data_IF_142043960200
#
_entry.id   IF_142043960200
#
_cell.length_a   1.000
_cell.length_b   1.000
_cell.length_c   1.000
_cell.angle_alpha   90.00
_cell.angle_beta   90.00
_cell.angle_gamma   90.00
#
_symmetry.space_group_name_H-M   'P 1'
#
loop_
_entity.id
_entity.type
_entity.pdbx_description
1 polymer ?
#
# COMPACT_ATOMS: atom_id res chain seq x y z
N UNK A 1 29.11 -15.14 1.01
CA UNK A 1 27.88 -13.96 1.23
C UNK A 1 27.57 -13.09 0.51
N UNK A 2 27.25 -11.99 0.36
CA UNK A 2 27.25 -10.97 -0.56
C UNK A 2 27.78 -9.75 0.73
N UNK A 3 28.76 -9.23 0.29
CA UNK A 3 29.24 -8.23 1.60
C UNK A 3 27.98 -7.24 2.15
N UNK A 4 27.68 -6.46 1.59
CA UNK A 4 26.04 -6.03 2.28
C UNK A 4 25.36 -6.82 2.90
N UNK A 5 24.88 -8.00 2.69
CA UNK A 5 23.86 -8.45 3.48
C UNK A 5 25.11 -9.18 4.82
N UNK A 6 26.61 -9.52 4.66
CA UNK A 6 27.24 -9.78 5.89
C UNK A 6 27.31 -8.56 6.92
N UNK A 7 27.59 -7.62 6.49
CA UNK A 7 27.69 -6.26 7.51
C UNK A 7 26.36 -6.24 7.93
N UNK A 8 24.97 -6.30 7.11
CA UNK A 8 23.70 -6.05 7.85
C UNK A 8 23.45 -7.01 8.83
N UNK A 9 23.87 -8.21 8.77
CA UNK A 9 24.09 -9.67 9.60
C UNK A 9 24.73 -9.03 10.82
N UNK A 10 25.96 -8.74 10.89
CA UNK A 10 26.80 -8.57 12.10
C UNK A 10 26.44 -7.05 12.61
N UNK A 11 25.70 -6.13 12.02
CA UNK A 11 25.02 -4.99 12.86
C UNK A 11 23.59 -5.48 13.40
N UNK A 12 22.67 -6.20 13.29
CA UNK A 12 21.55 -7.31 13.36
C UNK A 12 22.20 -7.93 14.83
N UNK A 13 23.28 -8.63 14.59
CA UNK A 13 23.74 -9.33 15.96
C UNK A 13 24.12 -8.69 17.21
N UNK A 14 25.23 -7.57 16.85
CA UNK A 14 25.30 -6.57 17.44
C UNK A 14 24.43 -5.41 18.52
N UNK A 15 23.62 -5.23 17.56
CA UNK A 15 21.67 -4.77 17.90
C UNK A 15 21.26 -5.54 18.89
N UNK A 16 21.43 -7.04 18.47
CA UNK A 16 20.47 -7.97 19.28
C UNK A 16 21.58 -8.08 20.59
N UNK A 17 22.58 -8.28 20.81
CA UNK A 17 23.52 -8.63 22.02
C UNK A 17 23.78 -7.02 22.93
N UNK A 18 23.32 -6.02 22.40
CA UNK A 18 23.38 -4.94 23.31
C UNK A 18 21.94 -3.77 23.94
N UNK A 19 20.68 -5.00 22.92
CA UNK A 19 19.17 -4.44 23.26
C UNK A 19 19.12 -3.16 22.78
N UNK A 20 19.76 -2.74 21.45
CA UNK A 20 19.65 -0.98 20.47
C UNK A 20 18.74 -1.64 19.44
N UNK A 21 17.88 -0.25 19.65
CA UNK A 21 16.89 -0.73 18.55
C UNK A 21 17.46 -0.75 17.05
N UNK A 22 16.89 -0.81 16.24
CA UNK A 22 17.23 -0.90 14.74
C UNK A 22 15.94 -0.21 13.67
N UNK A 23 16.06 0.96 12.92
CA UNK A 23 15.10 1.24 12.13
C UNK A 23 15.64 0.76 10.26
N UNK A 24 14.41 -0.53 10.49
CA UNK A 24 14.86 -0.85 9.07
C UNK A 24 14.33 0.31 8.20
N UNK A 25 14.73 0.25 6.60
CA UNK A 25 14.40 1.42 5.76
C UNK A 25 14.97 1.01 4.36
N UNK A 26 14.34 1.21 3.57
CA UNK A 26 14.55 0.90 2.22
C UNK A 26 14.73 2.48 1.57
N UNK A 27 14.06 2.87 0.18
CA UNK A 27 13.77 3.87 -0.04
C UNK A 27 13.17 5.53 0.30
N UNK A 28 12.74 5.38 1.59
CA UNK A 28 11.93 5.95 2.96
C UNK A 28 10.21 6.71 2.05
N UNK A 29 10.00 6.34 0.77
CA UNK A 29 8.98 6.55 0.42
C UNK A 29 7.27 6.19 0.98
N UNK A 30 8.05 5.74 1.85
CA UNK A 30 6.37 5.39 3.09
C UNK A 30 7.02 5.23 4.31
N UNK A 31 7.74 6.71 5.01
CA UNK A 31 8.62 7.06 6.39
C UNK A 31 6.86 7.55 7.25
N UNK A 32 6.28 7.80 6.63
CA UNK A 32 4.86 8.99 6.95
C UNK A 32 3.67 7.72 7.20
N UNK A 33 4.07 6.53 7.25
CA UNK A 33 2.73 4.87 7.07
C UNK A 33 3.66 4.58 8.72
N UNK A 34 2.73 4.11 9.32
CA UNK A 34 3.00 3.51 10.33
C UNK A 34 3.13 4.84 11.53
N UNK A 35 3.07 3.65 12.89
CA UNK A 35 3.15 4.59 14.12
C UNK A 35 4.36 5.73 13.95
N UNK A 36 4.54 7.06 14.62
CA UNK A 36 5.50 7.84 14.25
C UNK A 36 6.29 7.24 15.56
N UNK A 37 6.74 6.19 16.22
CA UNK A 37 7.28 6.27 17.71
C UNK A 37 6.81 7.12 18.58
N UNK A 38 7.31 6.71 19.98
CA UNK A 38 7.09 7.71 21.08
C UNK A 38 7.40 9.52 20.91
N UNK A 39 7.12 10.66 21.20
CA UNK A 39 7.79 11.76 21.08
C UNK A 39 8.94 12.12 21.67
N UNK A 40 9.92 12.79 20.82
CA UNK A 40 11.46 12.50 20.89
C UNK A 40 12.35 11.13 20.23
N UNK A 41 11.18 10.23 20.11
CA UNK A 41 11.79 8.52 19.68
C UNK A 41 11.51 8.43 17.84
N UNK A 42 10.86 9.35 17.57
CA UNK A 42 11.43 9.18 16.31
C UNK A 42 12.40 9.01 15.18
N UNK A 43 12.78 7.66 15.30
CA UNK A 43 13.91 7.63 14.89
C UNK A 43 15.20 6.98 16.28
N UNK A 44 14.56 6.81 17.23
CA UNK A 44 15.54 5.78 18.08
C UNK A 44 15.62 4.41 17.40
N UNK A 45 16.38 4.39 17.18
CA UNK A 45 17.27 2.75 16.65
C UNK A 45 18.57 3.80 15.49
N UNK A 46 19.92 2.51 15.30
CA UNK A 46 20.40 2.73 13.99
C UNK A 46 19.67 2.41 12.88
N UNK A 47 20.05 3.60 12.07
CA UNK A 47 19.28 3.08 10.55
C UNK A 47 20.00 1.77 9.88
N UNK A 48 19.12 0.84 9.68
CA UNK A 48 19.34 -0.12 8.74
C UNK A 48 18.84 -0.10 7.50
N UNK A 49 19.73 0.65 6.74
CA UNK A 49 19.48 0.44 5.27
C UNK A 49 19.39 -0.57 3.91
N UNK A 50 18.33 -0.83 3.46
CA UNK A 50 18.44 -2.48 2.64
C UNK A 50 18.71 -1.90 1.52
N UNK A 51 18.88 -0.58 0.81
CA UNK A 51 19.84 -0.18 -0.14
C UNK A 51 20.70 -0.63 -1.15
N UNK A 52 21.13 -1.18 -0.31
CA UNK A 52 22.18 -1.89 -0.65
C UNK A 52 21.97 -3.36 -1.30
N UNK A 53 20.74 -4.26 -1.05
CA UNK A 53 20.54 -5.08 -1.08
C UNK A 53 19.69 -4.84 -2.66
N UNK A 54 20.22 -4.80 -3.50
CA UNK A 54 19.45 -4.53 -4.76
C UNK A 54 20.14 -5.70 -5.83
N UNK A 55 19.12 -5.70 -7.10
CA UNK A 55 19.11 -6.68 -8.01
C UNK A 55 17.93 -7.68 -8.40
N UNK A 56 17.64 -8.07 -9.57
CA UNK A 56 16.69 -9.20 -9.60
C UNK A 56 17.86 -10.55 -9.48
N UNK A 57 17.48 -11.78 -8.58
CA UNK A 57 17.79 -12.66 -8.66
C UNK A 57 17.38 -14.09 -9.49
N UNK A 58 16.27 -13.97 -9.56
CA UNK A 58 15.73 -14.68 -11.07
C UNK A 58 14.90 -13.85 -11.66
N UNK A 59 14.71 -14.48 -12.97
CA UNK A 59 13.03 -14.26 -13.71
C UNK A 59 12.44 -15.13 -14.57
N UNK A 60 11.81 -15.52 -14.25
CA UNK A 60 11.70 -16.24 -15.19
C UNK A 60 10.01 -16.29 -16.09
N UNK A 61 10.00 -15.41 -16.84
CA UNK A 61 8.68 -14.85 -17.40
C UNK A 61 7.69 -15.78 -18.05
N UNK A 62 7.93 -16.64 -18.66
CA UNK A 62 7.12 -18.27 -18.64
C UNK A 62 6.29 -18.22 -17.37
N UNK A 63 6.76 -18.68 -16.58
CA UNK A 63 6.73 -19.29 -14.98
C UNK A 63 5.72 -17.90 -14.43
N UNK A 64 5.51 -16.70 -14.67
CA UNK A 64 5.51 -15.58 -14.37
C UNK A 64 5.33 -15.48 -12.49
N UNK A 65 6.62 -15.27 -12.51
CA UNK A 65 7.75 -15.71 -10.80
C UNK A 65 8.82 -14.61 -11.33
N UNK A 66 9.19 -13.43 -10.70
CA UNK A 66 10.50 -12.71 -10.19
C UNK A 66 11.03 -13.07 -8.97
N UNK A 67 11.90 -13.42 -8.82
CA UNK A 67 12.71 -13.13 -7.08
C UNK A 67 13.21 -11.85 -7.12
N UNK A 68 13.33 -10.62 -6.23
CA UNK A 68 14.27 -9.41 -6.25
C UNK A 68 14.42 -9.12 -5.09
N UNK A 69 15.61 -8.60 -5.03
CA UNK A 69 15.61 -7.83 -3.39
C UNK A 69 15.22 -6.86 -2.67
N UNK A 70 15.35 -7.03 -1.88
CA UNK A 70 14.56 -5.63 -1.02
C UNK A 70 15.06 -4.81 -1.09
N UNK A 71 15.80 -3.99 -1.38
CA UNK A 71 16.62 -2.97 -1.86
C UNK A 71 16.53 -2.23 -3.14
N UNK A 72 15.94 -3.06 -4.15
CA UNK A 72 15.73 -2.75 -5.81
C UNK A 72 14.82 -1.98 -6.14
N UNK A 73 14.88 -0.79 -6.44
CA UNK A 73 13.92 0.46 -6.95
C UNK A 73 12.64 -0.52 -7.90
N UNK A 74 11.63 -0.31 -6.86
CA UNK A 74 10.26 -0.21 -7.79
C UNK A 74 10.25 -0.06 -9.20
N UNK A 75 10.73 1.27 -9.45
CA UNK A 75 10.80 1.61 -10.98
C UNK A 75 11.61 0.80 -12.21
N UNK A 76 12.73 0.04 -11.36
CA UNK A 76 13.62 -0.72 -12.10
C UNK A 76 13.09 -2.12 -12.81
N UNK A 77 12.23 -2.76 -11.44
CA UNK A 77 11.59 -4.00 -11.56
C UNK A 77 10.38 -4.05 -12.72
N UNK A 78 9.51 -2.74 -12.58
CA UNK A 78 8.66 -1.88 -13.09
C UNK A 78 8.82 -2.40 -15.03
N UNK A 79 10.21 -1.60 -14.86
CA UNK A 79 10.36 -1.79 -16.56
C UNK A 79 11.11 -2.81 -17.07
N UNK A 80 12.02 -4.09 -16.22
CA UNK A 80 12.06 -5.17 -16.44
C UNK A 80 11.06 -6.16 -16.56
N UNK A 81 9.82 -5.88 -15.99
CA UNK A 81 8.48 -6.61 -16.41
C UNK A 81 7.74 -6.38 -17.34
N UNK A 82 7.54 -4.80 -17.64
CA UNK A 82 6.89 -4.13 -18.90
C UNK A 82 7.86 -4.84 -20.22
N UNK A 83 9.37 -4.61 -20.39
CA UNK A 83 9.91 -5.71 -21.15
C UNK A 83 9.22 -6.90 -21.69
N UNK A 84 8.98 -7.82 -20.72
CA UNK A 84 8.39 -8.76 -21.03
C UNK A 84 6.78 -9.15 -21.29
N UNK A 85 6.19 -8.28 -21.15
CA UNK A 85 4.65 -7.81 -21.45
C UNK A 85 3.88 -8.10 -19.85
N UNK A 86 4.70 -7.89 -19.21
CA UNK A 86 4.27 -8.47 -17.54
C UNK A 86 3.98 -6.74 -16.66
N UNK A 87 3.62 -6.83 -15.55
CA UNK A 87 3.15 -6.11 -14.37
C UNK A 87 2.91 -7.12 -12.96
N UNK A 88 3.34 -6.13 -12.32
CA UNK A 88 2.59 -6.02 -10.63
C UNK A 88 1.32 -5.62 -10.84
N UNK A 89 0.22 -6.39 -10.70
CA UNK A 89 -1.14 -6.04 -10.94
C UNK A 89 -1.55 -5.31 -9.68
N UNK A 90 -1.37 -5.72 -8.28
CA UNK A 90 -1.65 -4.42 -7.17
C UNK A 90 -1.64 -3.40 -6.86
N UNK A 91 -1.11 -2.63 -8.58
CA UNK A 91 -0.88 -1.32 -8.47
C UNK A 91 -0.04 -0.50 -7.25
N UNK A 92 1.12 -0.96 -6.82
CA UNK A 92 1.73 -0.54 -5.88
C UNK A 92 1.80 1.32 -6.17
N UNK A 93 1.62 1.69 -4.66
CA UNK A 93 1.72 3.28 -4.70
C UNK A 93 3.34 3.64 -4.50
N UNK A 94 3.61 4.41 -5.41
CA UNK A 94 5.29 4.92 -5.77
C UNK A 94 5.50 6.13 -4.35
N UNK A 95 4.85 6.82 -4.18
CA UNK A 95 5.18 8.11 -3.48
C UNK A 95 6.59 8.66 -3.46
N UNK A 96 6.28 9.32 -4.65
CA UNK A 96 7.46 10.30 -4.91
C UNK A 96 8.17 11.38 -4.22
N UNK A 97 9.34 11.61 -4.35
CA UNK A 97 10.01 12.24 -2.46
C UNK A 97 9.11 13.42 -2.46
N UNK A 98 9.38 13.62 -1.62
CA UNK A 98 8.62 14.80 -0.43
C UNK A 98 7.35 14.50 -0.10
N UNK A 99 6.57 13.39 0.51
CA UNK A 99 5.49 13.59 1.24
C UNK A 99 5.97 13.86 3.03
N UNK A 100 6.84 15.24 2.70
CA UNK A 100 7.20 15.82 3.81
C UNK A 100 6.33 16.15 4.91
N UNK A 101 5.74 15.77 5.87
CA UNK A 101 4.41 16.12 7.09
C UNK A 101 4.89 17.37 7.06
N UNK A 102 4.09 19.12 6.15
CA UNK A 102 3.70 20.42 6.18
C UNK A 102 4.46 20.80 5.46
N UNK A 103 5.20 20.73 3.87
CA UNK A 103 5.22 21.97 3.15
C UNK A 103 4.93 21.52 1.91
N UNK A 104 4.14 22.17 1.36
CA UNK A 104 3.40 22.12 0.03
C UNK A 104 4.90 22.78 -0.95
N UNK A 105 5.08 21.60 -2.19
CA UNK A 105 5.94 22.27 -3.39
C UNK A 105 5.85 23.69 -3.58
N UNK A 106 6.24 24.26 -3.54
CA UNK A 106 6.97 25.68 -3.80
C UNK A 106 7.25 25.09 -5.83
N UNK A 107 6.33 25.90 -6.68
CA UNK A 107 6.50 25.96 -7.79
C UNK A 107 5.71 25.63 -8.85
N UNK A 108 5.02 27.12 -9.54
CA UNK A 108 4.12 26.92 -10.43
C UNK A 108 5.26 26.28 -11.88
N UNK A 109 4.41 24.61 -12.02
CA UNK A 109 4.43 24.56 -13.02
C UNK A 109 3.43 23.06 -13.54
N UNK A 110 2.23 23.64 -14.69
CA UNK A 110 0.89 22.95 -14.75
C UNK A 110 1.81 22.47 -15.97
N UNK A 111 2.44 21.11 -16.10
CA UNK A 111 2.91 20.41 -17.15
C UNK A 111 2.50 19.11 -17.17
N UNK A 112 1.72 18.54 -18.07
CA UNK A 112 1.47 17.13 -18.24
C UNK A 112 2.85 15.88 -17.81
N UNK A 113 1.64 14.99 -17.36
CA UNK A 113 2.63 13.84 -16.51
C UNK A 113 3.66 13.27 -17.38
N UNK A 114 4.61 13.87 -17.50
CA UNK A 114 5.84 12.93 -18.53
C UNK A 114 7.14 12.01 -17.28
N UNK A 115 7.10 11.17 -18.43
CA UNK A 115 8.17 10.20 -18.01
C UNK A 115 9.08 10.61 -16.90
N UNK A 116 9.12 11.40 -16.37
CA UNK A 116 10.26 12.16 -15.86
C UNK A 116 10.01 11.56 -14.36
N UNK A 117 8.32 11.61 -13.84
CA UNK A 117 8.19 11.00 -12.22
C UNK A 117 8.57 9.85 -12.37
N UNK A 118 8.67 8.97 -12.79
CA UNK A 118 8.58 7.46 -12.44
C UNK A 118 10.27 7.64 -11.77
N UNK A 119 11.15 8.34 -12.28
CA UNK A 119 12.24 8.18 -11.71
C UNK A 119 12.66 8.61 -10.44
N UNK A 120 11.63 9.60 -10.59
CA UNK A 120 11.75 10.67 -8.98
C UNK A 120 11.60 9.52 -7.49
N UNK A 121 10.88 8.20 -7.87
CA UNK A 121 9.86 7.49 -6.60
C UNK A 121 11.32 6.62 -6.32
N UNK A 122 11.38 6.83 -5.00
CA UNK A 122 12.52 6.14 -4.08
C UNK A 122 11.87 5.01 -3.29
N UNK A 123 10.64 4.38 -3.56
CA UNK A 123 10.11 3.45 -3.39
C UNK A 123 10.78 2.08 -3.75
N UNK A 124 10.84 1.00 -2.78
CA UNK A 124 11.92 -0.48 -3.06
C UNK A 124 10.95 -1.57 -2.85
N UNK A 125 11.28 -2.70 -3.63
CA UNK A 125 10.22 -4.08 -3.42
C UNK A 125 9.94 -4.04 -1.89
N UNK A 126 11.22 -4.02 -1.18
CA UNK A 126 11.43 -4.13 0.32
C UNK A 126 10.35 -3.11 1.21
N UNK A 127 10.41 -2.39 0.79
CA UNK A 127 9.37 -1.35 1.25
C UNK A 127 7.79 -1.74 0.77
N UNK A 128 7.29 -2.18 -0.17
CA UNK A 128 6.18 -2.23 -0.79
C UNK A 128 5.80 -3.20 -0.04
N UNK A 129 6.55 -4.32 0.04
CA UNK A 129 5.57 -5.76 0.84
C UNK A 129 5.44 -5.12 1.99
N UNK A 130 6.25 -4.39 2.68
CA UNK A 130 6.75 -4.24 4.06
C UNK A 130 5.56 -3.40 4.55
N UNK A 131 5.16 -2.80 4.02
CA UNK A 131 4.04 -1.47 3.70
C UNK A 131 2.31 -2.14 3.35
N UNK A 132 2.61 -3.24 2.63
CA UNK A 132 1.57 -4.12 2.10
C UNK A 132 0.37 -2.93 1.59
N UNK A 133 0.65 -1.83 1.05
CA UNK A 133 0.32 -1.21 0.31
C UNK A 133 -0.28 -1.11 -1.11
N UNK A 134 -1.39 -1.31 -1.56
CA UNK A 134 -2.08 -1.58 -2.97
C UNK A 134 -3.24 -0.39 -3.45
N UNK A 135 -2.76 -0.20 -4.89
CA UNK A 135 -3.72 1.22 -5.65
C UNK A 135 -4.82 0.55 -5.99
N UNK A 136 -5.59 1.20 -6.60
CA UNK A 136 -7.18 1.01 -7.39
C UNK A 136 -7.51 -0.36 -7.57
N UNK A 137 -6.87 -1.16 -8.16
CA UNK A 137 -6.76 -2.11 -8.69
C UNK A 137 -6.94 -3.53 -7.62
N UNK A 138 -7.16 -3.36 -6.67
CA UNK A 138 -6.78 -4.01 -5.49
C UNK A 138 -8.06 -5.16 -5.31
N UNK A 139 -9.22 -4.32 -5.40
CA UNK A 139 -10.46 -5.06 -5.50
C UNK A 139 -10.70 -6.21 -6.58
N UNK A 140 -10.36 -6.30 -7.83
CA UNK A 140 -10.62 -6.74 -8.46
C UNK A 140 -9.23 -7.62 -8.46
N UNK A 141 -7.78 -7.56 -8.66
CA UNK A 141 -7.06 -8.48 -8.65
C UNK A 141 -6.24 -8.97 -7.34
N UNK A 142 -6.91 -8.40 -6.05
CA UNK A 142 -5.75 -8.76 -4.71
C UNK A 142 -4.98 -7.32 -3.99
N UNK A 143 -4.27 -8.05 -3.45
CA UNK A 143 -3.33 -7.35 -2.88
C UNK A 143 -2.09 -7.68 -3.00
N UNK A 144 -0.96 -7.15 -2.16
CA UNK A 144 -0.03 -7.67 -2.08
C UNK A 144 0.67 -8.80 -1.79
N UNK A 145 -0.11 -9.42 -0.61
CA UNK A 145 -0.25 -11.01 -0.01
C UNK A 145 -0.73 -11.84 -0.60
N UNK A 146 -1.18 -11.62 -2.25
CA UNK A 146 -1.88 -12.18 -3.20
C UNK A 146 -0.80 -12.61 -3.86
N UNK A 147 0.13 -11.87 -4.08
CA UNK A 147 1.26 -11.96 -4.83
C UNK A 147 2.87 -12.60 -4.37
N UNK A 148 3.22 -12.32 -3.18
CA UNK A 148 4.31 -13.17 -2.68
C UNK A 148 4.12 -14.56 -2.46
N UNK A 149 5.32 -15.54 -3.28
CA UNK A 149 5.42 -16.81 -2.98
C UNK A 149 6.60 -16.85 -1.91
N UNK A 150 7.18 -15.97 -1.59
CA UNK A 150 8.29 -16.86 -0.54
C UNK A 150 9.47 -15.62 -0.37
N UNK A 151 10.16 -15.47 0.49
CA UNK A 151 10.47 -14.29 1.18
C UNK A 151 12.20 -14.99 2.16
N UNK A 152 13.43 -14.60 1.66
CA UNK A 152 14.52 -14.81 2.55
C UNK A 152 14.22 -13.50 3.44
N UNK A 153 14.54 -13.79 4.54
CA UNK A 153 14.57 -12.54 5.94
C UNK A 153 15.68 -12.58 6.62
N UNK A 154 16.19 -12.11 7.68
CA UNK A 154 16.85 -11.75 8.51
C UNK A 154 16.34 -11.58 9.89
N UNK A 155 15.92 -12.75 10.88
CA UNK A 155 15.08 -12.14 12.29
C UNK A 155 16.15 -11.66 13.36
N UNK A 156 15.47 -11.02 14.31
CA UNK A 156 16.37 -10.78 15.39
C UNK A 156 17.12 -10.95 16.37
N UNK A 157 17.41 -12.76 15.81
CA UNK A 157 18.86 -13.36 16.21
C UNK A 157 19.62 -13.34 15.42
N UNK A 158 19.47 -12.34 14.06
CA UNK A 158 20.52 -12.23 13.11
C UNK A 158 20.74 -13.80 12.48
N UNK A 159 19.85 -14.39 12.44
CA UNK A 159 19.33 -16.30 11.57
C UNK A 159 18.73 -15.57 10.35
N UNK A 160 19.02 -15.87 8.94
CA UNK A 160 18.69 -16.16 7.59
C UNK A 160 17.48 -16.92 7.54
N UNK A 161 16.33 -16.54 7.19
CA UNK A 161 15.07 -17.80 7.33
C UNK A 161 14.80 -17.93 5.72
N UNK A 162 14.73 -18.82 5.53
CA UNK A 162 13.93 -18.92 4.13
C UNK A 162 12.23 -18.94 4.11
N UNK A 163 11.31 -18.80 3.54
CA UNK A 163 10.13 -19.30 3.99
C UNK A 163 9.23 -19.27 2.10
N UNK A 164 8.06 -20.57 2.55
CA UNK A 164 8.01 -20.09 0.92
C UNK A 164 8.82 -20.67 -0.48
N UNK A 165 8.81 -20.51 -1.81
CA UNK A 165 9.74 -20.67 -2.62
C UNK A 165 9.15 -19.96 -3.88
N UNK A 166 9.63 -20.43 -4.98
CA UNK A 166 8.95 -19.94 -6.46
C UNK A 166 7.67 -20.67 -6.81
N UNK A 167 7.21 -21.79 -6.59
CA UNK A 167 5.52 -22.53 -6.42
C UNK A 167 4.56 -21.70 -6.47
N UNK A 168 3.42 -21.56 -7.24
CA UNK A 168 2.31 -20.79 -6.82
C UNK A 168 1.79 -21.72 -5.78
N UNK A 169 1.99 -22.87 -5.35
CA UNK A 169 1.38 -23.75 -4.12
C UNK A 169 2.50 -24.25 -3.36
N UNK A 170 2.23 -23.89 -2.30
CA UNK A 170 2.65 -24.25 -0.74
C UNK A 170 2.17 -24.97 -0.25
N UNK A 171 2.81 -26.34 -0.29
CA UNK A 171 1.87 -27.44 0.32
C UNK A 171 2.69 -27.83 2.01
N UNK A 172 3.32 -27.10 2.36
CA UNK A 172 3.65 -27.62 3.65
C UNK A 172 4.25 -26.52 4.55
N UNK A 173 3.64 -26.36 5.82
CA UNK A 173 3.75 -25.28 6.78
C UNK A 173 3.25 -24.31 6.61
N UNK A 174 3.84 -23.43 7.89
CA UNK A 174 2.81 -21.87 7.96
C UNK A 174 3.46 -20.58 6.88
N UNK A 175 2.40 -20.26 6.29
CA UNK A 175 2.80 -18.82 5.29
C UNK A 175 3.37 -17.94 5.93
N UNK A 176 4.22 -17.77 5.95
CA UNK A 176 5.32 -16.93 7.01
C UNK A 176 5.75 -15.98 5.98
N UNK A 177 5.67 -15.99 4.46
CA UNK A 177 5.56 -15.33 3.64
C UNK A 177 4.99 -13.78 3.61
N UNK A 178 3.59 -14.53 3.51
CA UNK A 178 2.63 -13.40 3.38
C UNK A 178 2.31 -12.55 4.78
N UNK A 179 3.07 -13.22 6.01
CA UNK A 179 3.30 -12.35 7.20
C UNK A 179 3.70 -11.39 7.13
N UNK A 180 4.96 -11.67 6.17
CA UNK A 180 5.37 -10.30 6.35
C UNK A 180 5.06 -9.00 5.32
N UNK A 181 4.12 -9.13 4.52
CA UNK A 181 3.15 -8.46 4.26
C UNK A 181 2.45 -7.17 4.96
N UNK A 182 2.88 -6.09 5.26
CA UNK A 182 2.38 -5.45 5.88
C UNK A 182 2.90 -5.12 7.39
N UNK A 183 3.97 -5.64 7.63
CA UNK A 183 4.47 -5.66 9.03
C UNK A 183 5.52 -4.91 9.06
N UNK A 184 5.41 -3.96 8.20
CA UNK A 184 6.26 -2.67 8.71
C UNK A 184 7.98 -3.04 9.19
N UNK A 185 8.22 -4.10 8.68
CA UNK A 185 9.70 -4.52 9.39
C UNK A 185 9.57 -4.80 10.68
N UNK A 186 8.36 -4.88 11.38
CA UNK A 186 8.64 -5.10 12.82
C UNK A 186 9.03 -6.51 13.08
N UNK A 187 8.83 -7.48 11.94
CA UNK A 187 9.22 -9.08 12.33
C UNK A 187 10.39 -9.74 12.56
N UNK A 188 11.00 -8.18 10.90
CA UNK A 188 12.43 -9.18 10.30
C UNK A 188 12.69 -7.70 9.29
N UNK A 189 13.80 -8.19 9.05
CA UNK A 189 14.66 -7.58 7.64
C UNK A 189 14.23 -8.29 6.77
N UNK A 190 13.34 -8.02 4.99
CA UNK A 190 13.18 -9.04 4.00
C UNK A 190 14.41 -8.46 3.25
N UNK A 191 15.07 -9.53 3.00
CA UNK A 191 16.74 -9.89 2.04
C UNK A 191 15.82 -9.73 0.54
N UNK A 192 15.05 -10.74 0.24
CA UNK A 192 14.54 -10.72 -0.87
C UNK A 192 13.13 -11.53 -0.63
N UNK A 193 12.32 -11.05 -2.14
CA UNK A 193 11.14 -11.58 -2.37
C UNK A 193 10.52 -12.35 -3.15
N UNK A 194 10.42 -13.68 -3.39
CA UNK A 194 9.71 -14.29 -4.75
C UNK A 194 8.04 -13.90 -4.83
N UNK A 195 7.84 -12.87 -6.05
CA UNK A 195 6.42 -12.06 -6.62
C UNK A 195 5.73 -12.85 -7.50
N UNK A 196 4.53 -13.18 -7.74
CA UNK A 196 3.72 -13.72 -8.96
C UNK A 196 3.76 -12.28 -9.63
N UNK A 197 3.92 -12.38 -10.73
CA UNK A 197 3.50 -11.64 -11.55
C UNK A 197 2.27 -11.99 -12.84
N UNK A 198 1.40 -10.92 -13.65
CA UNK A 198 0.79 -11.47 -14.43
C UNK A 198 1.07 -10.50 -15.68
N UNK A 199 0.37 -10.81 -17.19
CA UNK A 199 0.75 -10.51 -18.59
C UNK A 199 0.07 -8.90 -18.19
N UNK A 200 0.46 -8.13 -18.83
CA UNK A 200 -0.14 -6.80 -19.30
C UNK A 200 -1.89 -7.16 -19.69
N UNK A 201 -2.40 -6.46 -19.43
CA UNK A 201 -3.93 -6.86 -20.29
C UNK A 201 -3.78 -6.03 -21.73
N UNK A 202 -4.75 -6.77 -22.11
CA UNK A 202 -4.39 -6.27 -23.80
C UNK A 202 -5.35 -4.80 -24.21
N UNK A 203 -6.57 -4.85 -23.40
CA UNK A 203 -6.89 -3.49 -23.49
C UNK A 203 -7.03 -3.26 -22.21
N UNK A 204 -7.71 -1.66 -22.31
CA UNK A 204 -8.27 -0.76 -21.02
C UNK A 204 -9.07 0.24 -21.32
N UNK A 205 -10.30 0.47 -20.69
CA UNK A 205 -11.57 1.44 -20.93
C UNK A 205 -11.64 1.91 -19.90
N UNK A 206 -11.72 3.53 -19.81
CA UNK A 206 -12.47 4.09 -18.79
C UNK A 206 -14.07 4.94 -18.86
N UNK A 207 -14.72 4.35 -17.97
CA UNK A 207 -16.09 4.95 -18.10
C UNK A 207 -16.54 5.74 -17.04
N UNK A 208 -17.14 7.39 -17.49
CA UNK A 208 -17.74 8.04 -16.73
C UNK A 208 -19.14 7.91 -16.34
N UNK A 209 -19.80 7.67 -15.19
CA UNK A 209 -21.31 8.00 -15.04
C UNK A 209 -21.17 9.02 -13.79
N UNK A 210 -22.71 9.99 -14.30
CA UNK A 210 -22.75 10.84 -13.25
C UNK A 210 -23.96 10.32 -11.98
N UNK A 211 -23.83 9.97 -10.81
CA UNK A 211 -24.24 10.14 -10.20
C UNK A 211 -24.09 9.70 -8.43
N UNK A 212 -25.44 9.69 -7.58
CA UNK A 212 -24.62 9.98 -6.37
C UNK A 212 -24.17 8.45 -6.16
N UNK A 213 -23.55 8.94 -4.56
CA UNK A 213 -22.83 7.89 -3.49
C UNK A 213 -23.70 6.67 -3.71
N UNK A 214 -24.73 6.66 -3.08
CA UNK A 214 -25.92 5.43 -2.61
C UNK A 214 -25.74 5.43 -4.12
N UNK A 215 -26.47 5.50 -5.36
CA UNK A 215 -26.16 4.85 -6.67
C UNK A 215 -24.93 4.28 -6.98
N UNK A 216 -23.98 4.67 -7.05
CA UNK A 216 -22.66 4.21 -6.62
C UNK A 216 -22.39 2.70 -6.48
N UNK A 217 -22.40 3.08 -5.05
CA UNK A 217 -22.76 1.79 -4.05
C UNK A 217 -23.11 0.43 -4.52
N UNK A 218 -24.67 1.05 -4.70
CA UNK A 218 -25.39 0.19 -5.46
C UNK A 218 -24.95 -0.75 -6.95
N UNK A 219 -24.64 0.31 -7.30
CA UNK A 219 -24.31 0.61 -8.67
C UNK A 219 -23.04 -0.95 -8.78
N UNK A 220 -22.06 -0.38 -8.28
CA UNK A 220 -20.39 -1.71 -7.91
C UNK A 220 -20.99 -2.90 -7.48
N UNK A 221 -21.46 -3.06 -6.49
CA UNK A 221 -22.30 -4.01 -6.11
C UNK A 221 -22.85 -5.13 -6.99
N UNK A 222 -23.66 -4.42 -8.12
CA UNK A 222 -24.68 -5.31 -9.37
C UNK A 222 -23.56 -6.06 -9.86
N UNK A 223 -22.71 -4.93 -10.44
CA UNK A 223 -21.71 -5.37 -11.33
C UNK A 223 -20.48 -6.22 -11.61
N UNK A 224 -20.18 -5.99 -9.50
CA UNK A 224 -19.31 -7.13 -9.18
C UNK A 224 -19.96 -8.60 -9.19
N UNK A 225 -21.51 -8.87 -9.43
CA UNK A 225 -21.98 -10.00 -9.56
C UNK A 225 -21.95 -10.62 -10.54
N UNK A 226 -21.48 -10.05 -11.78
CA UNK A 226 -21.48 -9.68 -12.98
C UNK A 226 -19.92 -10.36 -13.38
N UNK A 227 -19.73 -11.50 -14.80
CA UNK A 227 -18.60 -11.70 -15.51
C UNK A 227 -18.35 -10.25 -16.20
N UNK A 228 -17.62 -9.22 -15.83
CA UNK A 228 -17.51 -8.25 -16.11
C UNK A 228 -15.53 -8.06 -15.75
N UNK A 229 -14.87 -7.52 -17.01
CA UNK A 229 -13.49 -6.96 -16.61
C UNK A 229 -13.34 -5.53 -15.85
N UNK A 230 -14.01 -5.67 -14.55
CA UNK A 230 -13.59 -4.59 -13.76
C UNK A 230 -12.16 -4.70 -13.03
N UNK A 231 -11.75 -3.40 -12.78
CA UNK A 231 -10.46 -3.58 -12.20
C UNK A 231 -10.18 -2.38 -11.50
N UNK A 232 -11.18 -1.01 -11.66
CA UNK A 232 -10.91 -0.03 -10.36
C UNK A 232 -11.85 0.86 -10.52
N UNK A 233 -12.51 1.26 -9.58
CA UNK A 233 -13.17 2.37 -9.59
C UNK A 233 -12.39 3.47 -8.51
N UNK A 234 -13.41 4.60 -8.65
CA UNK A 234 -13.19 5.83 -7.90
C UNK A 234 -14.27 6.47 -7.97
N UNK A 235 -15.20 7.05 -6.91
CA UNK A 235 -15.91 7.44 -7.32
C UNK A 235 -15.73 9.18 -6.16
N UNK A 236 -16.01 10.07 -6.40
CA UNK A 236 -15.61 11.25 -5.99
C UNK A 236 -16.72 12.49 -5.96
N UNK A 237 -16.80 13.31 -5.32
CA UNK A 237 -17.36 15.10 -5.39
C UNK A 237 -16.79 15.49 -5.49
N UNK A 238 -16.26 15.94 -6.35
CA UNK A 238 -15.72 17.03 -7.23
C UNK A 238 -16.39 18.55 -7.33
N UNK A 239 -16.86 19.39 -6.38
CA UNK A 239 -16.96 20.60 -6.26
C UNK A 239 -19.04 20.44 -6.53
N UNK A 240 -19.39 19.01 -6.26
CA UNK A 240 -20.92 19.00 -6.41
C UNK A 240 -21.22 18.20 -7.34
N UNK A 241 -19.87 17.82 -8.94
CA UNK A 241 -20.19 16.93 -9.38
C UNK A 241 -19.81 15.75 -8.73
N UNK A 242 -21.33 14.62 -8.61
CA UNK A 242 -21.02 13.31 -8.02
C UNK A 242 -20.60 12.54 -9.37
N UNK A 243 -19.51 11.38 -9.64
CA UNK A 243 -19.10 11.56 -10.39
C UNK A 243 -18.34 9.80 -10.49
N UNK A 244 -19.12 8.94 -10.86
CA UNK A 244 -18.09 7.31 -10.50
C UNK A 244 -17.13 7.21 -11.60
N UNK A 245 -16.08 7.01 -11.85
CA UNK A 245 -15.47 6.49 -12.72
C UNK A 245 -14.77 4.75 -12.20
N UNK A 246 -15.03 3.98 -13.74
CA UNK A 246 -14.94 2.38 -13.72
C UNK A 246 -13.95 2.34 -14.78
N UNK A 247 -12.35 1.73 -14.41
CA UNK A 247 -11.84 0.90 -14.87
C UNK A 247 -11.94 -0.50 -15.77
N UNK A 248 -11.89 -0.66 -16.85
CA UNK A 248 -11.97 -2.05 -17.24
C UNK A 248 -10.97 -2.54 -17.92
N UNK A 249 -10.58 -3.78 -17.33
CA UNK A 249 -8.65 -3.92 -18.44
C UNK A 249 -9.20 -5.60 -18.39
N UNK A 250 -8.56 -6.08 -19.80
CA UNK A 250 -8.42 -7.18 -20.28
C UNK A 250 -8.23 -7.89 -21.37
N UNK A 251 -9.00 -8.85 -22.04
CA UNK A 251 -9.03 -9.19 -23.34
C UNK A 251 -9.72 -7.98 -24.43
N UNK A 252 -9.29 -7.72 -25.57
CA UNK A 252 -10.10 -6.76 -26.20
C UNK A 252 -11.81 -6.70 -26.00
N UNK A 253 -12.29 -8.16 -26.52
CA UNK A 253 -13.85 -7.88 -26.91
C UNK A 253 -14.33 -8.32 -25.86
N UNK A 254 -13.78 -8.45 -24.60
CA UNK A 254 -14.63 -8.73 -22.95
C UNK A 254 -14.45 -6.73 -22.89
N UNK A 255 -13.45 -5.97 -22.91
CA UNK A 255 -13.58 -4.60 -22.46
C UNK A 255 -14.38 -3.96 -23.80
N UNK A 256 -14.70 -4.19 -24.52
CA UNK A 256 -15.45 -3.80 -25.82
C UNK A 256 -16.76 -4.05 -25.03
N UNK A 257 -17.54 -5.02 -25.30
CA UNK A 257 -18.43 -5.84 -24.74
C UNK A 257 -19.32 -5.06 -23.16
N UNK A 258 -18.27 -5.18 -22.74
CA UNK A 258 -18.76 -4.40 -21.33
C UNK A 258 -18.83 -3.38 -21.49
N UNK A 259 -18.21 -1.95 -21.91
CA UNK A 259 -18.71 -0.58 -22.33
C UNK A 259 -19.38 -0.81 -23.12
N UNK A 260 -19.82 -1.60 -24.23
CA UNK A 260 -21.64 -1.44 -24.62
C UNK A 260 -22.34 -1.78 -23.66
N UNK A 261 -21.94 -2.94 -22.86
CA UNK A 261 -23.16 -3.61 -22.12
C UNK A 261 -23.98 -2.20 -20.64
N UNK A 262 -22.38 -1.94 -20.03
CA UNK A 262 -22.73 -0.47 -18.67
C UNK A 262 -22.99 0.49 -19.75
N UNK A 263 -22.87 1.03 -20.67
CA UNK A 263 -22.97 2.41 -21.34
C UNK A 263 -21.88 3.29 -20.55
N UNK A 264 -22.61 4.66 -20.00
CA UNK A 264 -21.63 5.78 -19.75
C UNK A 264 -20.35 6.27 -20.42
N UNK A 265 -20.45 7.26 -20.23
CA UNK A 265 -19.47 8.43 -21.33
C UNK A 265 -17.89 7.50 -21.16
N UNK A 266 -17.33 7.13 -22.18
CA UNK A 266 -16.15 6.25 -22.43
C UNK A 266 -15.28 7.38 -22.42
N UNK A 267 -13.88 7.60 -21.70
CA UNK A 267 -13.03 8.30 -21.12
C UNK A 267 -11.74 8.18 -22.78
N UNK A 268 -11.52 8.77 -22.91
CA UNK A 268 -9.66 9.18 -24.01
C UNK A 268 -8.74 8.38 -22.78
N UNK A 269 -7.86 7.11 -22.53
CA UNK A 269 -7.41 6.71 -22.08
C UNK A 269 -6.34 7.48 -21.81
N UNK A 270 -5.59 8.17 -23.34
CA UNK A 270 -4.26 8.74 -22.87
C UNK A 270 -4.74 10.40 -22.19
N UNK A 271 -5.75 10.50 -21.87
CA UNK A 271 -6.20 11.38 -20.83
C UNK A 271 -6.26 11.52 -19.58
N UNK A 272 -7.03 9.87 -19.47
CA UNK A 272 -7.67 9.53 -18.30
C UNK A 272 -6.81 8.65 -17.29
N UNK A 273 -5.58 8.12 -18.08
CA UNK A 273 -4.50 7.02 -17.53
C UNK A 273 -3.55 8.22 -16.41
N UNK A 274 -3.45 9.27 -16.37
CA UNK A 274 -2.42 9.77 -15.39
C UNK A 274 -3.13 10.38 -14.44
N UNK A 275 -4.33 10.40 -14.13
CA UNK A 275 -5.44 10.36 -13.31
C UNK A 275 -5.52 8.97 -12.06
N UNK A 276 -5.39 8.15 -12.96
CA UNK A 276 -5.19 6.95 -12.10
C UNK A 276 -3.72 6.74 -11.50
N UNK A 277 -2.39 7.10 -12.18
CA UNK A 277 -1.57 7.16 -11.57
C UNK A 277 -1.87 7.67 -10.27
N UNK A 278 -2.43 9.35 -10.44
CA UNK A 278 -2.55 10.58 -9.51
C UNK A 278 -3.41 9.19 -8.61
N UNK A 279 -4.64 8.81 -8.82
CA UNK A 279 -4.97 8.14 -7.35
C UNK A 279 -4.59 6.99 -6.55
N UNK A 280 -3.69 5.97 -7.39
CA UNK A 280 -2.64 5.19 -6.81
C UNK A 280 -2.20 5.98 -5.54
N UNK A 281 -1.23 7.23 -6.22
CA UNK A 281 -0.39 7.66 -5.26
C UNK A 281 -1.19 8.89 -4.24
N UNK A 282 -2.39 8.99 -3.91
CA UNK A 282 -2.63 9.67 -3.39
C UNK A 282 -2.35 11.44 -3.68
N UNK A 283 -2.74 11.21 -5.05
CA UNK A 283 -2.28 13.06 -5.45
C UNK A 283 -3.25 13.54 -6.07
N UNK A 284 -4.45 12.60 -6.77
CA UNK A 284 -5.89 13.66 -7.01
C UNK A 284 -6.21 15.21 -6.24
N UNK A 285 -6.55 15.71 -8.10
CA UNK A 285 -6.79 17.26 -6.76
C UNK A 285 -7.42 17.26 -5.48
N UNK A 286 -8.57 16.23 -5.01
CA UNK A 286 -9.02 15.79 -4.23
C UNK A 286 -8.59 15.58 -2.45
N UNK A 287 -7.45 14.60 -2.77
CA UNK A 287 -6.38 14.63 -1.60
C UNK A 287 -5.16 15.86 -1.75
N UNK A 288 -5.66 16.61 -2.15
CA UNK A 288 -4.19 17.84 -1.96
C UNK A 288 -5.57 18.84 -1.34
N UNK A 289 -6.48 18.62 -1.67
CA UNK A 289 -7.76 20.22 -0.90
C UNK A 289 -7.63 19.67 0.88
N UNK A 290 -7.17 18.33 0.61
CA UNK A 290 -7.05 18.51 2.27
C UNK A 290 -6.41 19.14 3.23
N UNK A 291 -5.54 19.92 2.57
CA UNK A 291 -4.65 21.13 3.63
C UNK A 291 -3.62 20.46 4.73
N UNK A 292 -4.43 20.84 5.74
CA UNK A 292 -3.49 20.44 6.89
C UNK A 292 -4.38 19.32 7.69
N UNK A 293 -5.36 19.28 7.68
CA UNK A 293 -6.54 17.98 8.21
C UNK A 293 -5.68 16.60 7.55
N UNK A 294 -6.39 15.64 8.48
CA UNK A 294 -6.03 14.31 8.71
C UNK A 294 -6.20 13.80 7.73
N UNK A 295 -5.98 12.56 6.97
CA UNK A 295 -6.22 11.74 6.15
C UNK A 295 -6.62 10.34 6.36
N UNK A 296 -7.88 9.77 6.66
CA UNK A 296 -8.18 8.46 6.96
C UNK A 296 -8.20 7.80 6.38
N UNK A 297 -8.14 6.56 6.12
CA UNK A 297 -8.04 5.55 5.26
C UNK A 297 -9.50 4.66 6.16
N UNK A 298 -10.80 4.01 5.52
CA UNK A 298 -11.70 3.17 5.92
C UNK A 298 -11.55 2.25 5.36
N UNK A 299 -11.59 0.74 5.72
CA UNK A 299 -11.54 -0.46 4.79
C UNK A 299 -12.91 -1.56 5.61
N UNK A 300 -13.65 -1.31 4.39
CA UNK A 300 -15.03 -1.82 4.89
C UNK A 300 -15.20 -3.02 3.85
N UNK A 301 -16.37 -3.72 4.25
CA UNK A 301 -16.69 -4.39 3.47
C UNK A 301 -17.53 -3.78 2.24
N UNK A 302 -17.37 -4.45 0.80
CA UNK A 302 -18.07 -3.43 -0.59
C UNK A 302 -19.19 -3.54 -0.93
N UNK A 303 -20.56 -4.08 0.08
CA UNK A 303 -21.23 -4.11 0.24
C UNK A 303 -21.98 -2.72 1.33
N UNK A 304 -21.23 -2.36 2.28
CA UNK A 304 -21.24 -1.51 3.28
C UNK A 304 -22.14 -0.22 2.52
N UNK A 305 -22.98 0.09 3.32
CA UNK A 305 -23.86 1.39 2.74
C UNK A 305 -23.06 2.87 2.51
N UNK A 306 -23.89 4.32 2.72
CA UNK A 306 -23.65 5.09 2.96
C UNK A 306 -22.76 5.11 4.31
N UNK A 307 -22.10 5.53 4.54
CA UNK A 307 -21.19 5.72 5.70
C UNK A 307 -21.84 7.59 6.61
N UNK A 308 -21.76 7.75 7.92
CA UNK A 308 -22.28 9.13 8.59
C UNK A 308 -20.42 9.64 8.60
N UNK A 309 -19.93 10.27 7.42
CA UNK A 309 -18.54 10.58 7.69
C UNK A 309 -18.78 11.99 7.73
N UNK A 310 -17.46 12.97 8.14
CA UNK A 310 -17.62 14.54 8.33
C UNK A 310 -18.19 15.13 7.03
N UNK A 311 -17.58 14.47 5.72
CA UNK A 311 -17.67 14.92 4.71
C UNK A 311 -17.83 13.89 3.22
N UNK A 312 -17.93 14.19 2.08
CA UNK A 312 -18.05 13.15 1.31
C UNK A 312 -17.09 12.20 1.06
N UNK A 313 -16.67 11.31 0.96
CA UNK A 313 -15.38 10.43 0.97
C UNK A 313 -14.97 10.54 -0.51
N UNK A 314 -13.62 10.22 -0.60
CA UNK A 314 -13.37 9.54 -2.02
C UNK A 314 -12.98 8.28 -2.07
N UNK A 315 -14.45 7.24 -2.48
CA UNK A 315 -14.62 5.72 -2.69
C UNK A 315 -13.70 5.16 -3.70
N UNK A 316 -12.62 4.21 -3.04
CA UNK A 316 -12.44 3.04 -4.25
C UNK A 316 -13.05 1.97 -3.93
N UNK A 317 -11.85 0.86 -4.79
CA UNK A 317 -12.02 -0.71 -4.48
C UNK A 317 -13.48 -1.25 -4.34
N UNK A 318 -14.58 -0.72 -5.17
CA UNK A 318 -15.79 -1.31 -5.29
C UNK A 318 -16.19 -0.80 -4.43
N UNK A 319 -16.30 0.44 -3.31
CA UNK A 319 -17.00 0.65 -2.34
C UNK A 319 -16.54 0.06 -1.12
N UNK A 320 -15.03 -0.77 -1.56
CA UNK A 320 -14.51 -1.06 -0.03
C UNK A 320 -13.40 -0.24 0.86
N UNK A 321 -13.05 1.03 0.22
CA UNK A 321 -12.11 2.01 0.49
C UNK A 321 -13.25 2.84 0.44
N UNK A 322 -12.73 3.55 1.66
CA UNK A 322 -13.29 4.97 1.95
C UNK A 322 -12.15 6.19 2.49
N UNK A 323 -11.58 7.02 1.29
CA UNK A 323 -10.84 8.05 1.98
C UNK A 323 -11.48 9.04 2.81
N UNK A 324 -11.12 9.80 3.62
CA UNK A 324 -11.61 10.67 4.51
C UNK A 324 -10.76 11.62 4.51
N UNK A 325 -10.85 12.94 4.07
CA UNK A 325 -10.38 14.07 4.96
C UNK A 325 -11.31 14.59 5.93
N UNK A 326 -10.19 14.98 7.74
CA UNK A 326 -11.51 14.85 8.63
C UNK A 326 -9.99 15.81 9.84
N UNK A 327 -10.97 16.67 10.72
CA UNK A 327 -10.31 17.04 11.71
C UNK A 327 -9.91 15.91 12.67
N UNK A 328 -8.68 16.69 13.70
CA UNK A 328 -8.26 15.38 14.37
C UNK A 328 -9.37 14.69 15.03
N UNK A 329 -10.65 15.55 15.76
CA UNK A 329 -11.63 15.76 16.74
C UNK A 329 -12.11 14.15 16.23
N UNK A 330 -12.31 14.13 15.16
CA UNK A 330 -13.31 12.73 14.40
C UNK A 330 -12.85 11.64 14.10
N UNK A 331 -11.56 11.49 15.02
CA UNK A 331 -10.83 9.53 15.21
C UNK A 331 -12.28 8.52 15.49
N UNK A 332 -12.65 9.52 16.74
CA UNK A 332 -13.35 8.14 17.37
C UNK A 332 -14.72 8.00 16.23
N UNK A 333 -15.25 8.90 16.13
CA UNK A 333 -16.48 8.97 14.98
C UNK A 333 -16.40 8.32 13.33
N UNK A 334 -14.93 8.71 13.02
CA UNK A 334 -14.43 7.53 11.82
C UNK A 334 -14.79 6.02 12.23
N UNK A 335 -13.22 5.88 13.15
CA UNK A 335 -13.70 4.27 13.70
C UNK A 335 -14.96 3.29 14.37
N UNK A 336 -15.81 4.28 14.62
CA UNK A 336 -16.95 3.67 15.02
C UNK A 336 -17.94 3.28 13.94
N UNK A 337 -17.99 4.31 13.00
CA UNK A 337 -18.52 4.50 11.82
C UNK A 337 -18.26 3.39 10.67
N UNK A 338 -16.31 3.15 11.16
CA UNK A 338 -16.24 1.66 10.26
C UNK A 338 -16.20 0.28 10.62
N UNK A 339 -16.41 0.84 12.03
CA UNK A 339 -16.43 -0.43 12.95
C UNK A 339 -18.03 -1.32 12.65
N UNK A 340 -18.82 -0.19 12.70
CA UNK A 340 -20.54 -0.54 12.57
C UNK A 340 -21.17 -0.80 11.40
N UNK A 341 -20.02 -0.52 10.43
CA UNK A 341 -19.94 -1.45 8.77
C UNK A 341 -19.13 -2.69 8.73
N UNK A 342 -18.69 -3.25 10.02
CA UNK A 342 -17.94 -3.81 9.86
C UNK A 342 -16.75 -4.14 9.26
N UNK A 343 -15.92 -3.01 9.60
CA UNK A 343 -14.68 -2.87 9.28
C UNK A 343 -13.31 -2.13 10.14
N UNK A 344 -12.38 -1.06 9.76
CA UNK A 344 -11.56 -0.66 10.59
C UNK A 344 -11.38 0.65 9.83
N UNK A 345 -10.60 1.87 10.71
CA UNK A 345 -9.91 3.49 10.40
C UNK A 345 -8.51 3.29 10.30
N UNK A 346 -7.89 3.78 9.49
CA UNK A 346 -6.37 4.21 9.83
C UNK A 346 -5.92 5.22 9.83
N UNK A 347 -6.06 6.28 10.29
CA UNK A 347 -4.96 8.08 9.94
C UNK A 347 -3.62 7.21 9.24
N UNK A 348 -4.03 7.50 7.85
CA UNK A 348 -3.06 7.21 7.28
C UNK A 348 -2.04 8.81 6.97
N UNK A 349 -2.32 9.53 6.51
CA UNK A 349 -1.60 10.80 6.74
C UNK A 349 -2.10 11.61 8.12
N UNK A 350 -1.14 12.35 8.67
CA UNK A 350 -1.31 12.99 10.06
C UNK A 350 -1.49 14.19 9.15
N UNK A 351 -2.51 15.03 9.60
CA UNK A 351 -2.04 16.87 9.22
C UNK A 351 -1.35 17.33 10.08
N UNK A 352 -0.61 18.36 9.29
CA UNK A 352 0.76 19.67 9.77
C UNK A 352 0.27 19.79 11.22
N UNK A 353 -0.75 20.42 11.86
CA UNK A 353 -1.17 21.03 13.52
C UNK A 353 -1.57 19.46 14.22
N UNK A 354 -0.76 18.55 13.49
CA UNK A 354 -0.41 17.29 14.67
C UNK A 354 1.34 17.17 14.42
N UNK A 355 2.20 18.02 13.88
CA UNK A 355 3.65 18.02 13.84
C UNK A 355 4.15 19.01 15.32
N UNK A 356 3.32 19.73 15.73
CA UNK A 356 4.03 20.72 17.21
C UNK A 356 3.48 20.17 17.96
N UNK A 357 3.89 19.47 18.90
CA UNK A 357 3.98 19.34 20.61
C UNK A 357 2.52 19.07 21.13
N UNK A 358 1.80 18.57 19.90
CA UNK A 358 0.53 18.29 21.16
C UNK A 358 1.00 16.32 21.42
N UNK A 359 0.52 15.91 22.51
CA UNK A 359 0.71 15.06 23.16
C UNK A 359 -0.27 13.88 22.10
N UNK A 360 0.43 12.75 21.98
CA UNK A 360 -0.18 11.33 20.94
C UNK A 360 -1.15 11.51 21.34
N UNK A 361 -2.49 11.88 20.88
CA UNK A 361 -3.76 11.31 21.38
C UNK A 361 -4.87 10.36 20.49
N UNK A 362 -3.95 9.86 19.12
CA UNK A 362 -4.24 9.45 18.22
C UNK A 362 -3.56 8.05 17.59
N UNK A 363 -3.74 6.83 17.70
CA UNK A 363 -3.26 5.45 17.64
C UNK A 363 -3.12 5.62 15.82
N UNK A 364 -2.35 5.14 14.93
CA UNK A 364 -2.40 5.43 13.27
C UNK A 364 -3.11 4.12 13.32
N UNK A 365 -3.10 3.06 13.93
CA UNK A 365 -3.93 1.96 13.60
C UNK A 365 -5.13 1.46 14.73
N UNK A 366 -5.98 1.11 14.40
CA UNK A 366 -7.46 0.23 15.69
C UNK A 366 -6.14 -0.51 16.04
N UNK A 367 -7.15 -0.44 17.59
CA UNK A 367 -6.63 -1.27 18.43
C UNK A 367 -6.65 -2.95 18.41
N UNK A 368 -5.87 -3.52 18.36
CA UNK A 368 -5.92 -5.04 18.48
C UNK A 368 -6.90 -6.04 19.51
N UNK A 369 -7.60 -6.52 19.10
CA UNK A 369 -8.87 -7.04 20.13
C UNK A 369 -8.22 -8.39 20.24
N UNK A 370 -8.24 -9.44 21.58
CA UNK A 370 -8.33 -10.24 21.39
C UNK A 370 -9.41 -11.46 20.55
N UNK A 371 -8.56 -12.32 19.98
CA UNK A 371 -7.41 -13.05 20.59
C UNK A 371 -5.69 -12.75 19.79
N UNK A 372 -6.58 -11.59 18.82
CA UNK A 372 -5.05 -11.07 17.71
C UNK A 372 -4.15 -10.41 18.54
N UNK A 373 -4.48 -9.66 19.74
CA UNK A 373 -3.23 -8.75 20.42
C UNK A 373 -2.55 -9.79 20.87
N UNK A 374 -2.66 -10.78 21.48
CA UNK A 374 -1.86 -12.31 21.98
C UNK A 374 -0.68 -12.61 20.55
N UNK A 375 -1.74 -12.73 19.94
CA UNK A 375 -0.88 -13.89 18.71
C UNK A 375 -0.17 -12.50 17.93
N UNK A 376 -0.01 -11.48 17.93
CA UNK A 376 0.50 -10.24 17.07
C UNK A 376 2.29 -10.39 18.53
N UNK A 377 1.80 -10.30 19.35
CA UNK A 377 2.87 -9.88 20.36
C UNK A 377 3.29 -11.72 20.72
N UNK A 378 3.03 -13.00 20.50
CA UNK A 378 4.02 -13.93 19.95
C UNK A 378 4.46 -13.72 19.33
N UNK A 379 3.76 -13.43 17.86
CA UNK A 379 4.82 -13.48 16.80
C UNK A 379 6.19 -12.73 16.90
N UNK A 380 5.92 -11.64 17.54
CA UNK A 380 7.24 -10.40 17.76
C UNK A 380 8.11 -11.17 18.35
N UNK A 381 7.54 -11.62 19.56
CA UNK A 381 9.08 -12.29 20.09
C UNK A 381 9.55 -14.00 19.58
N UNK A 382 8.62 -14.46 19.12
CA UNK A 382 9.29 -15.53 18.02
C UNK A 382 10.31 -14.67 16.73
N UNK A 383 9.62 -14.11 16.22
CA UNK A 383 11.16 -13.65 15.32
C UNK A 383 11.79 -12.66 15.55
N UNK A 384 11.52 -11.52 16.96
CA UNK A 384 12.69 -10.88 16.94
C UNK A 384 12.53 -10.67 18.68
N UNK A 385 13.13 -11.36 19.28
CA UNK A 385 12.89 -11.94 21.10
C UNK A 385 13.42 -10.36 21.87
N UNK A 386 14.54 -9.64 21.02
CA UNK A 386 15.08 -8.74 21.71
C UNK A 386 14.58 -7.16 21.81
N UNK A 387 13.40 -7.39 20.77
CA UNK A 387 12.41 -6.66 20.31
C UNK A 387 13.49 -4.96 19.40
N UNK A 388 14.19 -5.64 18.65
CA UNK A 388 15.30 -4.49 18.24
C UNK A 388 14.56 -3.78 17.14
N UNK A 389 13.83 -4.55 16.19
CA UNK A 389 13.07 -3.98 14.76
C UNK A 389 12.15 -3.13 14.94
N UNK A 390 12.47 -1.89 14.39
CA UNK A 390 11.08 -0.96 13.89
C UNK A 390 10.21 -0.63 15.23
N UNK A 391 10.77 -0.80 16.40
CA UNK A 391 9.89 -0.44 17.65
C UNK A 391 8.92 0.37 17.57
N UNK A 392 7.32 0.24 17.91
CA UNK A 392 6.38 1.22 18.30
C UNK A 392 5.68 1.33 16.60
N UNK A 393 6.50 0.59 15.70
CA UNK A 393 5.62 0.89 14.10
C UNK A 393 4.73 0.95 13.94
N UNK A 394 4.12 -0.38 14.24
CA UNK A 394 2.97 -1.03 13.97
C UNK A 394 1.68 -1.01 14.91
N UNK A 395 2.07 -0.92 16.29
CA UNK A 395 1.85 -0.69 17.25
C UNK A 395 2.93 0.17 18.67
N UNK A 396 2.40 0.93 19.31
CA UNK A 396 3.05 1.48 20.24
C UNK A 396 4.42 0.62 21.22
N UNK A 397 3.60 -0.94 21.68
CA UNK A 397 3.97 -1.61 22.37
C UNK A 397 4.75 -2.78 21.72
N UNK A 398 4.66 -2.58 20.81
CA UNK A 398 5.53 -3.63 20.04
C UNK A 398 7.27 -2.99 19.59
#
# INVERSE_FOLDING_TARGET
>A
MDPALSSIVERVKAATASGRPLRIRGGGSKDFYGEPGEPGHLGVGELLETAPLTGIVSYEPSELVVTVRAGTPLAQLETVLAECGQCLPFDPPRFGGGVTSGQPPSGDSAGLGSSADISASTATIGGVVAAGLAGPARASVGSVRDYVLGVNMLNGRGELLTFGGQVMKNVAGYDVSRLMVGALGTLGLIIDVSLKVLALPPAEATLKFEMTQAQALRQLNAWGGQPLPLDASCWVDDAGAQTLYLRLRGAVAAVEAACKALGGERQDNAVVAPDWSLCRDQQLPWFKARGERDLWRLSVPQTAPVLDLPEPPLIEWHGGQRWVRAERGDAARLRQAAAEAGGHATLFIAGSASSAHVERTVNRFDALKPPLDRIHRELKRQFDPAGIFNRGRLYPDF
#
